data_IF_389101694480
#
_entry.id   IF_389101694480
#
_cell.length_a   1.000
_cell.length_b   1.000
_cell.length_c   1.000
_cell.angle_alpha   90.00
_cell.angle_beta   90.00
_cell.angle_gamma   90.00
#
_symmetry.space_group_name_H-M   'P 1'
#
loop_
_entity.id
_entity.type
_entity.pdbx_description
1 polymer ?
#
# COMPACT_ATOMS: atom_id res chain seq x y z
N UNK A 1 13.07 -8.60 -19.27
CA UNK A 1 13.00 -7.59 -18.41
C UNK A 1 12.01 -7.66 -17.58
N UNK A 2 12.12 -7.55 -16.33
CA UNK A 2 10.97 -7.59 -15.60
C UNK A 2 10.26 -6.48 -15.71
N UNK A 3 8.79 -6.34 -15.42
CA UNK A 3 7.63 -5.73 -15.16
C UNK A 3 7.68 -4.76 -13.99
N UNK A 4 7.74 -3.71 -13.85
CA UNK A 4 7.31 -3.08 -12.34
C UNK A 4 6.22 -2.34 -12.37
N UNK A 5 4.81 -2.52 -11.24
CA UNK A 5 4.18 -1.96 -11.38
C UNK A 5 3.88 -0.89 -9.40
N UNK A 6 4.10 0.04 -9.55
CA UNK A 6 4.05 0.92 -8.56
C UNK A 6 2.73 1.94 -8.30
N UNK A 7 1.62 1.19 -7.32
CA UNK A 7 0.50 1.34 -6.56
C UNK A 7 0.60 2.76 -5.53
N UNK A 8 -0.14 3.40 -6.01
CA UNK A 8 0.04 4.26 -4.50
C UNK A 8 -1.68 5.01 -4.13
N UNK A 9 -1.51 4.25 -3.09
CA UNK A 9 -2.50 4.88 -2.28
C UNK A 9 -2.73 5.80 -1.11
N UNK A 10 -3.95 6.60 -1.87
CA UNK A 10 -4.37 7.98 -1.11
C UNK A 10 -5.84 8.02 -0.08
N UNK A 11 -6.15 6.67 -0.60
CA UNK A 11 -7.18 6.70 0.63
C UNK A 11 -7.08 5.86 1.99
N UNK A 12 -7.40 6.12 2.63
CA UNK A 12 -7.60 5.01 3.83
C UNK A 12 -9.08 4.50 4.28
N UNK A 13 -9.30 4.38 5.57
CA UNK A 13 -10.81 3.78 5.81
C UNK A 13 -11.94 4.13 5.56
N UNK A 14 -12.00 5.79 5.31
CA UNK A 14 -12.94 6.54 4.97
C UNK A 14 -13.37 6.16 3.72
N UNK A 15 -12.77 5.74 2.94
CA UNK A 15 -12.99 5.24 1.49
C UNK A 15 -12.92 3.80 1.09
N UNK A 16 -13.31 2.94 1.45
CA UNK A 16 -13.16 1.62 1.52
C UNK A 16 -13.26 0.77 -0.12
N UNK A 17 -13.69 1.59 -0.56
CA UNK A 17 -13.53 1.20 -1.99
C UNK A 17 -12.46 1.30 -2.94
N UNK A 18 -12.24 2.70 -2.40
CA UNK A 18 -10.78 3.20 -2.61
C UNK A 18 -9.26 2.73 -2.77
N UNK A 19 -9.61 2.05 -1.21
CA UNK A 19 -8.73 1.73 -0.56
C UNK A 19 -8.32 0.29 -1.08
N UNK A 20 -9.45 -0.65 -1.30
CA UNK A 20 -9.43 -2.37 -1.85
C UNK A 20 -8.88 -2.36 -2.91
N UNK A 21 -9.53 -1.17 -3.79
CA UNK A 21 -9.09 -1.77 -5.26
C UNK A 21 -7.76 -1.76 -5.83
N UNK A 22 -6.61 -1.24 -4.82
CA UNK A 22 -5.69 -0.98 -5.79
C UNK A 22 -4.80 -2.46 -4.90
N UNK A 23 -5.19 -2.82 -3.62
CA UNK A 23 -5.00 -4.05 -3.52
C UNK A 23 -5.15 -5.43 -4.44
N UNK A 24 -6.27 -5.07 -5.09
CA UNK A 24 -7.40 -6.14 -5.80
C UNK A 24 -6.17 -6.07 -7.31
N UNK A 25 -5.43 -4.64 -7.61
CA UNK A 25 -4.79 -4.64 -8.91
C UNK A 25 -2.84 -5.31 -8.54
N UNK A 26 -3.04 -4.87 -7.55
CA UNK A 26 -1.46 -5.71 -6.88
C UNK A 26 -1.61 -7.35 -6.88
N UNK A 27 -2.77 -7.45 -6.50
CA UNK A 27 -2.39 -9.30 -6.36
C UNK A 27 -2.59 -9.69 -7.54
N UNK A 28 -3.20 -9.20 -8.53
CA UNK A 28 -3.50 -9.52 -9.75
C UNK A 28 -1.98 -10.00 -10.41
N UNK A 29 -1.55 -8.41 -10.63
CA UNK A 29 -0.18 -8.48 -11.03
C UNK A 29 0.96 -9.32 -10.29
N UNK A 30 1.14 -9.28 -9.42
CA UNK A 30 1.71 -10.42 -8.41
C UNK A 30 1.23 -11.62 -8.89
N UNK A 31 0.05 -12.50 -9.39
CA UNK A 31 0.00 -13.32 -10.12
C UNK A 31 0.00 -13.38 -11.80
N UNK A 32 0.68 -12.95 -11.69
CA UNK A 32 0.85 -12.32 -13.52
C UNK A 32 2.52 -12.12 -13.48
N UNK A 33 3.81 -12.55 -12.53
CA UNK A 33 5.03 -12.59 -12.11
C UNK A 33 5.47 -11.05 -12.02
N UNK A 34 4.70 -9.93 -11.99
CA UNK A 34 4.65 -8.47 -11.88
C UNK A 34 5.03 -7.98 -10.85
N UNK A 35 6.45 -7.37 -10.67
CA UNK A 35 7.18 -6.76 -9.45
C UNK A 35 6.11 -5.46 -8.90
N UNK A 36 5.76 -5.70 -7.63
CA UNK A 36 4.89 -4.59 -7.23
C UNK A 36 4.90 -3.92 -5.99
N UNK A 37 5.38 -2.76 -5.88
CA UNK A 37 5.43 -1.83 -4.50
C UNK A 37 3.86 -1.26 -4.62
N UNK A 38 3.74 -0.99 -3.28
CA UNK A 38 2.69 -0.04 -2.90
C UNK A 38 3.40 1.07 -1.60
N UNK A 39 2.75 2.42 -2.11
CA UNK A 39 2.79 3.40 -1.42
C UNK A 39 1.97 4.10 -0.73
N UNK A 40 2.15 4.54 0.09
CA UNK A 40 0.68 4.72 1.24
C UNK A 40 1.24 6.15 1.12
N UNK A 41 0.21 7.07 1.04
CA UNK A 41 0.78 8.62 1.23
C UNK A 41 -0.58 9.23 1.46
N UNK A 42 -1.00 10.49 2.44
CA UNK A 42 -2.27 11.16 2.43
C UNK A 42 -3.05 10.25 3.50
N UNK A 43 -4.58 9.98 3.27
CA UNK A 43 -4.99 8.95 4.66
C UNK A 43 -4.46 7.33 4.49
N UNK A 44 -3.86 7.29 3.35
CA UNK A 44 -3.40 5.50 2.84
C UNK A 44 -2.59 5.04 3.70
N UNK A 45 -1.96 6.10 4.78
CA UNK A 45 -1.08 5.44 5.77
C UNK A 45 -1.56 4.85 6.43
N UNK A 46 -2.97 5.19 6.76
CA UNK A 46 -3.77 4.02 7.86
C UNK A 46 -4.17 3.10 7.82
N UNK A 47 -3.95 2.52 5.95
CA UNK A 47 -4.22 1.08 5.74
C UNK A 47 -2.91 0.48 6.49
N UNK A 48 -1.81 1.10 6.75
CA UNK A 48 -0.48 -0.10 7.73
C UNK A 48 -0.47 0.10 9.19
N UNK A 49 -1.26 0.90 9.36
CA UNK A 49 -1.74 0.61 10.68
C UNK A 49 -2.20 -0.47 11.05
N UNK A 50 -2.03 -0.89 12.17
CA UNK A 50 -2.50 -2.55 13.42
C UNK A 50 -3.79 -1.59 13.75
N UNK A 51 -4.96 -2.54 13.38
CA UNK A 51 -6.33 -2.72 13.73
C UNK A 51 -7.19 -1.64 12.90
N UNK A 52 -6.47 -0.91 12.05
CA UNK A 52 -7.48 -0.29 11.01
C UNK A 52 -8.07 -1.14 9.80
N UNK A 53 -6.94 -1.72 9.66
CA UNK A 53 -7.38 -2.61 7.88
C UNK A 53 -8.28 -4.24 8.37
N UNK A 54 -8.40 -4.15 9.31
CA UNK A 54 -8.99 -5.39 9.76
C UNK A 54 -10.80 -4.73 9.68
N UNK A 55 -11.06 -3.42 9.39
CA UNK A 55 -12.08 -2.89 9.62
C UNK A 55 -12.19 -2.39 7.98
N UNK A 56 -11.59 -2.48 6.83
CA UNK A 56 -12.23 -2.12 6.01
C UNK A 56 -12.83 -3.14 4.78
N UNK A 57 -13.78 -3.06 4.74
CA UNK A 57 -14.79 -3.66 3.77
C UNK A 57 -15.35 -3.13 2.48
N UNK A 58 -15.11 -3.46 1.28
CA UNK A 58 -16.11 -2.73 0.17
C UNK A 58 -16.62 -3.95 -0.48
N UNK A 59 -18.09 -3.17 -0.82
CA UNK A 59 -18.96 -4.34 -1.69
C UNK A 59 -18.29 -5.21 -3.08
N UNK A 60 -18.04 -6.16 -2.67
CA UNK A 60 -17.72 -6.98 -4.29
C UNK A 60 -16.41 -7.61 -4.26
N UNK A 61 -15.85 -6.89 -3.09
CA UNK A 61 -14.45 -7.44 -3.03
C UNK A 61 -14.10 -8.34 -1.43
N UNK A 62 -13.14 -8.61 -1.18
CA UNK A 62 -12.54 -9.77 -0.27
C UNK A 62 -12.72 -8.39 0.46
N UNK A 63 -12.29 -9.21 2.46
CA UNK A 63 -11.67 -8.14 3.03
C UNK A 63 -10.80 -8.08 2.99
N UNK A 64 -10.58 -6.58 3.22
CA UNK A 64 -9.39 -5.88 2.69
C UNK A 64 -7.86 -6.07 3.31
N UNK A 65 -7.70 -6.65 4.47
CA UNK A 65 -6.65 -7.73 5.30
C UNK A 65 -6.53 -9.31 4.87
N UNK A 66 -7.18 -9.56 4.32
CA UNK A 66 -7.11 -10.90 3.57
C UNK A 66 -6.04 -10.68 1.94
N UNK A 67 -6.61 -9.52 1.47
CA UNK A 67 -5.63 -9.12 0.21
C UNK A 67 -4.55 -8.80 0.45
N UNK A 68 -4.51 -8.13 1.76
CA UNK A 68 -2.86 -7.44 2.25
C UNK A 68 -1.99 -8.46 2.21
N UNK A 69 -2.26 -9.71 2.99
CA UNK A 69 -1.33 -10.88 3.78
C UNK A 69 -1.26 -11.31 2.43
N UNK A 70 -2.64 -11.59 1.62
CA UNK A 70 -1.78 -12.32 0.46
C UNK A 70 -0.73 -11.47 -0.43
N UNK A 71 -1.07 -10.43 -0.75
CA UNK A 71 0.01 -9.49 -1.35
C UNK A 71 1.13 -8.93 -0.52
N UNK A 72 1.89 -9.34 0.71
CA UNK A 72 2.85 -9.36 1.68
C UNK A 72 3.70 -10.59 1.47
N UNK A 73 2.50 -12.16 1.41
CA UNK A 73 3.15 -13.27 1.36
C UNK A 73 3.38 -13.67 -0.04
N UNK A 74 3.17 -12.77 -0.99
CA UNK A 74 3.53 -12.84 -2.33
C UNK A 74 5.22 -11.89 -2.51
N UNK A 75 5.56 -11.21 -1.41
CA UNK A 75 6.55 -10.12 -1.33
C UNK A 75 6.38 -9.04 -1.86
N UNK A 76 5.27 -8.61 -1.69
CA UNK A 76 4.66 -7.10 -2.00
C UNK A 76 5.80 -6.03 -1.28
N UNK A 77 6.07 -5.02 -1.44
CA UNK A 77 6.41 -4.15 -0.46
C UNK A 77 5.55 -2.76 -0.02
N UNK A 78 5.61 -2.80 1.07
CA UNK A 78 4.83 -1.44 1.91
C UNK A 78 5.84 -0.48 2.21
N UNK A 79 5.49 0.72 1.06
CA UNK A 79 6.65 2.16 1.54
C UNK A 79 6.02 2.79 2.06
N UNK A 80 5.80 3.46 3.36
CA UNK A 80 4.51 5.12 3.81
C UNK A 80 5.67 5.99 3.81
N UNK A 81 4.96 7.05 3.51
CA UNK A 81 5.04 8.67 3.65
C UNK A 81 5.32 9.36 5.02
N UNK A 82 6.57 9.80 4.78
CA UNK A 82 7.11 9.91 6.37
C UNK A 82 6.54 11.38 6.70
N UNK A 83 6.09 12.33 5.93
CA UNK A 83 5.50 13.16 6.47
C UNK A 83 4.07 12.96 6.97
N UNK A 84 3.66 12.23 5.77
CA UNK A 84 2.01 11.79 6.68
C UNK A 84 2.10 11.16 7.59
N UNK A 85 3.07 10.23 7.84
CA UNK A 85 2.93 9.76 9.53
C UNK A 85 3.08 9.99 10.15
N UNK A 86 4.04 11.66 10.39
CA UNK A 86 4.39 12.29 11.15
C UNK A 86 3.53 12.90 11.71
N UNK A 87 2.40 13.70 10.32
CA UNK A 87 1.51 14.86 10.87
C UNK A 87 0.22 13.89 11.77
N UNK A 88 0.20 13.01 11.39
CA UNK A 88 -0.65 12.03 12.30
C UNK A 88 -0.63 11.57 13.16
N UNK A 89 0.72 12.15 13.44
CA UNK A 89 1.46 11.30 15.19
C UNK A 89 1.18 10.01 15.79
N UNK A 90 1.58 9.13 13.92
CA UNK A 90 1.47 7.81 14.26
C UNK A 90 3.07 7.27 14.65
N UNK A 91 3.70 6.22 15.37
CA UNK A 91 4.99 5.55 15.68
C UNK A 91 5.22 4.58 15.09
N UNK A 92 6.06 4.84 14.35
CA UNK A 92 6.54 3.33 12.99
C UNK A 92 6.56 2.09 14.12
N UNK A 93 7.33 2.33 14.86
CA UNK A 93 7.89 1.01 15.43
C UNK A 93 6.71 0.50 16.36
N UNK A 94 5.68 0.34 16.97
CA UNK A 94 4.63 0.10 17.15
C UNK A 94 3.17 -0.17 16.68
N UNK A 95 3.16 1.27 16.04
CA UNK A 95 1.68 1.06 14.97
C UNK A 95 1.45 0.51 13.96
N UNK A 96 2.56 -0.01 13.11
CA UNK A 96 2.75 -0.59 11.97
C UNK A 96 2.55 -1.67 12.03
N UNK A 97 2.40 -2.41 11.04
CA UNK A 97 2.19 -4.26 10.16
C UNK A 97 3.67 -4.38 10.37
N UNK A 98 3.91 -5.19 10.16
CA UNK A 98 5.12 -5.79 9.97
C UNK A 98 5.66 -5.67 8.16
N UNK A 99 6.79 -5.32 8.17
CA UNK A 99 7.16 -4.44 6.99
C UNK A 99 6.97 -3.45 6.32
N UNK A 100 6.09 -2.69 6.94
CA UNK A 100 5.90 -1.62 6.42
C UNK A 100 7.09 -0.50 6.94
N UNK A 101 7.42 0.18 5.89
CA UNK A 101 8.88 1.24 5.60
C UNK A 101 8.76 2.19 5.38
N UNK A 102 8.78 3.29 6.38
CA UNK A 102 9.00 4.74 5.94
C UNK A 102 9.84 5.37 5.20
N UNK A 103 9.89 6.01 4.40
CA UNK A 103 10.52 6.18 3.31
C UNK A 103 10.25 8.05 3.40
N UNK A 104 10.97 8.94 2.46
CA UNK A 104 11.12 10.14 1.84
C UNK A 104 10.48 9.93 0.67
N UNK A 105 10.60 11.20 0.23
CA UNK A 105 10.18 11.65 -1.02
C UNK A 105 11.12 11.25 -2.19
N UNK A 106 12.90 11.34 -1.54
CA UNK A 106 13.81 10.49 -3.02
C UNK A 106 13.57 9.42 -2.82
N UNK A 107 13.03 8.62 -2.06
CA UNK A 107 12.82 6.88 -2.47
C UNK A 107 11.62 6.85 -2.92
N UNK A 108 10.39 7.67 -2.78
CA UNK A 108 9.03 7.37 -3.86
C UNK A 108 9.42 7.88 -5.56
N UNK A 109 10.33 9.25 -5.53
CA UNK A 109 10.87 9.18 -6.83
C UNK A 109 11.69 8.44 -7.70
N UNK A 110 12.65 7.49 -6.64
CA UNK A 110 13.10 6.82 -7.07
C UNK A 110 12.46 5.41 -7.81
N UNK A 111 11.65 5.12 -6.79
CA UNK A 111 10.39 3.91 -7.09
C UNK A 111 9.87 4.19 -8.56
N UNK A 112 9.08 5.85 -8.81
CA UNK A 112 8.49 6.29 -9.92
C UNK A 112 9.42 6.23 -10.72
N UNK A 113 10.51 6.81 -11.01
CA UNK A 113 10.97 6.39 -12.26
C UNK A 113 11.82 5.15 -12.68
N UNK A 114 11.77 4.45 -11.86
CA UNK A 114 12.17 3.04 -12.21
C UNK A 114 11.04 1.89 -12.46
N UNK A 115 9.59 2.53 -12.13
CA UNK A 115 8.53 1.69 -12.89
C UNK A 115 7.86 1.67 -13.48
N UNK A 116 7.80 0.35 -14.78
CA UNK A 116 7.28 0.22 -16.04
C UNK A 116 5.97 0.94 -16.20
N UNK A 117 5.32 1.10 -14.87
CA UNK A 117 3.68 2.04 -14.76
C UNK A 117 3.65 1.96 -13.15
N UNK A 118 2.90 3.69 -13.16
CA UNK A 118 2.45 4.10 -11.70
C UNK A 118 1.20 4.27 -11.54
N UNK A 119 0.50 3.58 -10.77
CA UNK A 119 -0.83 4.10 -10.64
C UNK A 119 -1.58 4.47 -9.48
N UNK A 120 -2.08 6.12 -9.29
CA UNK A 120 -2.65 6.54 -7.99
C UNK A 120 -4.16 6.48 -7.74
N UNK A 121 -4.67 5.78 -6.55
CA UNK A 121 -5.83 5.87 -6.38
C UNK A 121 -5.92 6.68 -5.41
#
# INVERSE_FOLDING_TARGET
MSEKLVLVCTHGPEDPERATIPFVVATAAQASDVEVVMGFQVNGVMLVKKGCIEHVFAAGFPPLKELMDLYIEAGGQLLVCGPCVNSRKLSPESDFVEGAKVVNAGTFVKEFTEATNVLVY
#
